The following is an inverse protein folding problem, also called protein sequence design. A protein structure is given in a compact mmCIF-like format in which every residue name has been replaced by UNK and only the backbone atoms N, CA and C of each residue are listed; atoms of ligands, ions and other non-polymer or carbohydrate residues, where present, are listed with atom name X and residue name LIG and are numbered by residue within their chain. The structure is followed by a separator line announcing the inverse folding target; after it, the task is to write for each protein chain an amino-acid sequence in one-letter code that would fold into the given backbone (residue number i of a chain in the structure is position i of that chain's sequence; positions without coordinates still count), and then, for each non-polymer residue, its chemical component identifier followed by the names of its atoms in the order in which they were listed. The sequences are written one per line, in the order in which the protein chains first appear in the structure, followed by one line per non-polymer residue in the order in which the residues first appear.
data_IF_046606665881
#
_entry.id   IF_046606665881
#
_cell.length_a   1.000
_cell.length_b   1.000
_cell.length_c   1.000
_cell.angle_alpha   90.00
_cell.angle_beta   90.00
_cell.angle_gamma   90.00
#
_symmetry.space_group_name_H-M   'P 1'
#
loop_
_entity.id
_entity.type
_entity.pdbx_description
1 polymer ?
#
# COMPACT_ATOMS: atom_id res chain seq x y z
N UNK A 1 17.83 -9.44 -11.46
CA UNK A 1 17.44 -9.10 -10.35
C UNK A 1 16.02 -7.93 -10.46
N UNK A 2 15.06 -8.15 -9.50
CA UNK A 2 13.53 -7.90 -9.40
C UNK A 2 13.90 -7.01 -8.06
N UNK A 3 12.59 -5.20 -8.34
CA UNK A 3 13.14 -4.61 -7.14
C UNK A 3 11.73 -4.41 -6.89
N UNK A 4 11.66 -4.31 -5.94
CA UNK A 4 9.84 -4.27 -4.90
C UNK A 4 10.31 -2.46 -4.20
N UNK A 5 9.39 -2.83 -3.25
CA UNK A 5 8.69 -1.23 -2.92
C UNK A 5 7.87 -1.80 -1.79
N UNK A 6 8.24 -1.74 -0.92
CA UNK A 6 7.66 -1.55 0.78
C UNK A 6 6.92 -0.36 0.98
N UNK A 7 5.19 -0.36 1.01
CA UNK A 7 4.91 0.32 1.05
C UNK A 7 4.84 1.46 2.51
N UNK A 8 5.03 0.60 3.48
CA UNK A 8 5.41 1.46 4.59
C UNK A 8 6.56 2.90 4.37
N UNK A 9 7.38 2.99 3.28
CA UNK A 9 8.10 4.33 2.85
C UNK A 9 6.90 5.14 2.12
N UNK A 10 5.98 4.94 1.52
CA UNK A 10 4.80 6.00 1.13
C UNK A 10 3.98 6.00 1.48
N UNK A 11 3.60 6.44 2.85
CA UNK A 11 2.75 6.71 3.37
C UNK A 11 1.72 7.93 2.73
N UNK A 12 2.09 8.39 1.73
CA UNK A 12 1.59 9.35 1.32
C UNK A 12 0.37 9.29 0.38
N UNK A 13 0.52 8.27 -0.19
CA UNK A 13 0.12 7.25 -1.66
C UNK A 13 -1.43 6.27 -1.10
N UNK A 14 -1.94 6.49 -1.63
CA UNK A 14 -2.90 5.18 -1.56
C UNK A 14 -2.48 4.20 -2.60
N UNK A 15 -2.98 2.54 -2.07
CA UNK A 15 -2.61 1.47 -2.87
C UNK A 15 -2.17 1.47 -4.74
N UNK A 16 -3.77 2.30 -4.71
CA UNK A 16 -3.86 2.48 -6.11
C UNK A 16 -2.80 3.49 -6.72
N UNK A 17 -2.32 4.47 -6.24
CA UNK A 17 -1.87 5.51 -6.55
C UNK A 17 0.12 4.82 -6.50
N UNK A 18 0.26 4.20 -5.52
CA UNK A 18 1.52 3.48 -5.39
C UNK A 18 1.84 2.53 -6.64
N UNK A 19 1.03 1.49 -6.85
CA UNK A 19 0.95 0.76 -8.04
C UNK A 19 1.37 1.30 -9.02
N UNK A 20 0.41 2.44 -9.96
CA UNK A 20 0.38 3.16 -10.81
C UNK A 20 2.11 3.78 -11.18
N UNK A 21 2.13 4.67 -9.88
CA UNK A 21 3.73 5.24 -9.98
C UNK A 21 4.97 4.00 -10.00
N UNK A 22 4.69 3.09 -9.62
CA UNK A 22 5.74 1.93 -9.54
C UNK A 22 5.92 1.10 -10.24
N UNK A 23 4.71 0.73 -11.06
CA UNK A 23 4.53 0.48 -13.30
C UNK A 23 5.15 1.61 -13.59
N UNK A 24 4.75 3.16 -13.79
CA UNK A 24 5.30 3.99 -14.74
C UNK A 24 6.64 3.98 -14.60
N UNK A 25 7.27 3.65 -13.19
CA UNK A 25 9.21 3.75 -12.93
C UNK A 25 9.52 2.45 -13.15
N UNK A 26 8.82 1.07 -13.99
CA UNK A 26 9.23 0.34 -13.95
C UNK A 26 9.78 -0.74 -12.58
N UNK A 27 9.45 -0.94 -11.60
CA UNK A 27 9.22 -1.41 -10.77
C UNK A 27 8.86 -2.86 -11.03
N UNK A 28 9.29 -3.76 -10.41
CA UNK A 28 8.73 -5.18 -10.54
C UNK A 28 8.18 -6.41 -9.20
N UNK A 29 7.57 -4.84 -8.57
CA UNK A 29 7.16 -5.76 -7.33
C UNK A 29 6.24 -4.45 -6.20
N UNK A 30 5.65 -4.94 -5.52
CA UNK A 30 5.36 -4.20 -4.55
C UNK A 30 5.00 -4.73 -3.36
N UNK A 31 5.44 -4.52 -1.91
CA UNK A 31 5.63 -5.61 -1.11
C UNK A 31 4.59 -4.26 -0.01
N UNK A 32 3.39 -5.04 0.26
CA UNK A 32 2.32 -4.62 1.10
C UNK A 32 2.72 -4.16 2.49
N UNK A 33 2.17 -2.83 2.95
CA UNK A 33 2.08 -2.90 4.99
C UNK A 33 0.92 -3.26 5.35
N UNK A 34 0.79 -4.28 5.82
CA UNK A 34 -0.21 -5.07 6.64
C UNK A 34 0.05 -4.85 8.21
N UNK A 35 -1.33 -4.18 9.01
CA UNK A 35 -0.82 -4.04 10.09
C UNK A 35 -2.32 -4.05 10.66
N UNK A 36 -2.83 -4.40 12.08
CA UNK A 36 -4.15 -4.31 12.69
C UNK A 36 -4.18 -2.63 12.70
N UNK A 37 -4.79 -1.89 12.10
CA UNK A 37 -5.57 -0.28 12.28
C UNK A 37 -5.95 0.28 13.41
N UNK A 38 -5.26 0.42 14.25
CA UNK A 38 -5.86 1.21 15.48
C UNK A 38 -6.71 2.37 15.29
N UNK A 39 -7.52 2.96 15.08
CA UNK A 39 -8.46 4.12 14.85
C UNK A 39 -7.43 4.66 15.28
N UNK A 40 -6.44 5.77 14.62
CA UNK A 40 -5.49 6.87 14.76
C UNK A 40 -6.05 7.91 14.59
N UNK A 41 -5.83 9.59 14.78
CA UNK A 41 -5.82 10.61 14.32
C UNK A 41 -5.08 10.54 13.24
N UNK A 42 -6.26 10.97 11.87
CA UNK A 42 -5.73 10.84 10.19
C UNK A 42 -4.52 12.75 10.30
N UNK A 43 -4.91 13.17 10.99
CA UNK A 43 -4.07 14.87 10.66
C UNK A 43 -2.67 14.80 10.63
N UNK A 44 -1.73 13.72 10.99
CA UNK A 44 -0.27 13.66 10.33
C UNK A 44 -0.21 12.16 9.18
N UNK A 45 0.45 12.18 8.38
CA UNK A 45 1.01 11.14 7.49
C UNK A 45 2.26 10.96 7.44
N UNK A 46 2.45 9.45 8.13
CA UNK A 46 4.22 9.30 8.25
C UNK A 46 4.14 7.60 8.16
N UNK A 47 5.30 7.00 8.15
CA UNK A 47 5.71 6.17 8.09
C UNK A 47 5.30 5.15 9.34
N UNK A 48 4.76 5.71 10.33
CA UNK A 48 4.32 5.08 11.72
C UNK A 48 2.17 5.28 11.88
N UNK A 49 2.46 6.62 11.63
CA UNK A 49 0.76 7.21 11.44
C UNK A 49 0.21 7.22 10.64
N UNK A 50 -1.09 7.25 10.42
CA UNK A 50 -1.56 8.09 9.17
C UNK A 50 -1.31 7.70 7.82
N UNK A 51 -0.24 6.59 7.35
CA UNK A 51 -0.37 5.68 6.17
C UNK A 51 -1.30 5.49 6.00
N UNK A 52 -1.36 6.20 4.44
CA UNK A 52 -2.47 5.54 3.08
C UNK A 52 -2.56 4.68 2.37
N UNK A 53 -1.58 4.06 2.67
CA UNK A 53 -0.83 2.99 2.02
C UNK A 53 -0.98 1.62 3.15
N UNK A 54 -1.22 1.73 3.89
CA UNK A 54 -1.75 0.47 4.91
C UNK A 54 -3.37 -0.63 4.80
N UNK A 55 -2.70 -1.53 4.58
CA UNK A 55 -3.64 -2.29 4.43
C UNK A 55 -4.22 -2.96 6.21
N UNK A 56 -5.50 -2.52 6.32
CA UNK A 56 -5.88 -3.48 7.73
C UNK A 56 -6.03 -4.76 7.61
N UNK A 57 -5.38 -5.52 8.39
CA UNK A 57 -5.29 -6.77 8.56
C UNK A 57 -6.95 -7.39 9.08
N UNK A 58 -7.76 -6.71 9.98
CA UNK A 58 -8.89 -6.98 10.15
C UNK A 58 -9.86 -6.92 8.49
N UNK A 59 -9.29 -6.47 7.50
CA UNK A 59 -10.56 -6.13 6.67
C UNK A 59 -9.64 -6.75 5.07
N UNK A 60 -8.05 -7.66 5.05
CA UNK A 60 -7.56 -7.87 4.28
C UNK A 60 -8.24 -9.05 3.50
N UNK A 61 -8.71 -10.30 4.39
CA UNK A 61 -9.92 -10.90 3.70
C UNK A 61 -10.53 -10.33 2.48
N UNK A 62 -11.46 -9.21 2.76
CA UNK A 62 -12.55 -9.16 1.85
C UNK A 62 -11.80 -7.92 0.64
N UNK A 63 -10.57 -7.66 1.19
CA UNK A 63 -10.12 -6.83 0.39
C UNK A 63 -9.14 -7.51 -1.01
N UNK A 64 -8.57 -8.79 -0.58
CA UNK A 64 -7.69 -9.41 -1.11
C UNK A 64 -7.38 -9.12 -2.62
N UNK A 65 -9.07 -9.60 -2.92
CA UNK A 65 -9.11 -9.50 -4.53
C UNK A 65 -9.11 -7.84 -5.22
N UNK A 66 -9.66 -6.82 -4.53
CA UNK A 66 -9.18 -5.80 -4.95
C UNK A 66 -8.01 -5.56 -5.61
N UNK A 67 -6.97 -5.62 -4.04
CA UNK A 67 -5.48 -5.84 -4.08
C UNK A 67 -4.88 -6.34 -5.17
N UNK A 68 -5.22 -7.32 -5.05
CA UNK A 68 -5.09 -8.09 -6.22
C UNK A 68 -5.32 -7.47 -7.66
N UNK A 69 -6.56 -7.05 -8.04
CA UNK A 69 -7.26 -6.40 -9.18
C UNK A 69 -6.07 -4.95 -9.87
N UNK A 70 -5.87 -4.33 -8.58
CA UNK A 70 -5.27 -3.35 -8.79
C UNK A 70 -3.67 -3.59 -8.95
N UNK A 71 -3.12 -4.58 -8.19
CA UNK A 71 -1.63 -4.81 -9.27
C UNK A 71 -1.45 -5.57 -10.05
N UNK A 72 -2.23 -6.42 -10.62
CA UNK A 72 -2.41 -6.57 -12.07
C UNK A 72 -2.84 -5.95 -13.07
N UNK A 73 -3.17 -5.04 -13.18
CA UNK A 73 -3.86 -4.14 -13.78
C UNK A 73 -2.73 -3.04 -14.52
N UNK A 74 -1.60 -3.15 -13.87
CA UNK A 74 -0.18 -2.13 -14.37
C UNK A 74 0.56 -2.60 -15.08
#
# INVERSE_FOLDING_TARGET
MKISVFTVITPEFTPEEVVKRLAHLRYEGVEWRVVTVLKENEQETSFWKGNKCTLSLETLEEKADYIKGITEAV
#
